data_IF_402668249910
#
_entry.id   IF_402668249910
#
_cell.length_a   1.000
_cell.length_b   1.000
_cell.length_c   1.000
_cell.angle_alpha   90.00
_cell.angle_beta   90.00
_cell.angle_gamma   90.00
#
_symmetry.space_group_name_H-M   'P 1'
#
loop_
_entity.id
_entity.type
_entity.pdbx_description
1 polymer ?
#
# COMPACT_ATOMS: atom_id res chain seq x y z
N UNK A 1 0.84 10.66 -12.73
CA UNK A 1 1.52 10.11 -12.11
C UNK A 1 1.77 9.18 -13.35
N UNK A 2 2.84 8.08 -13.25
CA UNK A 2 3.55 7.23 -14.92
C UNK A 2 3.88 5.75 -14.28
N UNK A 3 3.81 4.76 -15.14
CA UNK A 3 4.02 3.59 -14.45
C UNK A 3 5.47 3.83 -14.42
N UNK A 4 5.80 3.08 -13.19
CA UNK A 4 7.62 3.02 -13.07
C UNK A 4 8.03 1.67 -13.65
N UNK A 5 9.01 2.76 -14.56
CA UNK A 5 10.10 1.60 -15.12
C UNK A 5 10.65 0.70 -14.46
N UNK A 6 10.88 -0.41 -14.42
CA UNK A 6 12.23 -1.40 -13.70
C UNK A 6 13.31 -0.55 -13.46
N UNK A 7 13.68 -0.08 -13.78
CA UNK A 7 15.54 0.93 -12.95
C UNK A 7 14.65 1.81 -11.95
N UNK A 8 13.36 2.83 -12.06
CA UNK A 8 13.01 3.89 -11.39
C UNK A 8 12.49 2.66 -10.34
N UNK A 9 11.99 1.50 -10.11
CA UNK A 9 11.51 1.11 -9.27
C UNK A 9 12.39 0.37 -8.04
N UNK A 10 13.67 -0.03 -8.73
CA UNK A 10 14.97 -0.81 -8.30
C UNK A 10 15.25 0.29 -7.82
N UNK A 11 15.68 1.54 -8.29
CA UNK A 11 16.43 2.99 -7.64
C UNK A 11 15.60 3.00 -5.96
N UNK A 12 14.01 3.71 -6.02
CA UNK A 12 12.99 3.77 -5.09
C UNK A 12 13.16 2.56 -4.10
N UNK A 13 13.41 1.20 -4.43
CA UNK A 13 13.39 0.54 -3.62
C UNK A 13 14.77 0.30 -2.73
N UNK A 14 15.65 0.46 -3.37
CA UNK A 14 17.14 0.41 -2.54
C UNK A 14 17.05 1.62 -2.06
N UNK A 15 16.77 2.86 -2.55
CA UNK A 15 16.49 3.84 -1.61
C UNK A 15 15.96 4.01 -0.06
N UNK A 16 14.70 2.97 0.21
CA UNK A 16 14.05 2.49 0.97
C UNK A 16 14.64 1.29 1.99
N UNK A 17 15.39 0.70 1.54
CA UNK A 17 16.79 -0.08 1.93
C UNK A 17 17.75 0.44 2.62
N UNK A 18 18.02 1.54 2.09
CA UNK A 18 19.21 1.92 2.84
C UNK A 18 18.92 3.44 3.55
N UNK A 19 17.73 3.78 4.02
CA UNK A 19 16.97 4.21 5.81
C UNK A 19 17.91 3.97 6.39
N UNK A 20 18.28 4.68 7.11
CA UNK A 20 18.44 4.34 9.43
C UNK A 20 17.44 4.24 9.64
N UNK A 21 17.08 4.23 10.94
CA UNK A 21 15.87 4.16 11.54
C UNK A 21 15.90 5.30 11.60
N UNK A 22 16.25 6.47 11.94
CA UNK A 22 16.50 7.40 12.09
C UNK A 22 15.10 8.53 10.85
N UNK A 23 16.18 8.29 10.11
CA UNK A 23 15.29 8.49 8.57
C UNK A 23 13.88 7.82 8.06
N UNK A 24 13.95 6.98 8.21
CA UNK A 24 12.64 5.83 8.13
C UNK A 24 11.74 6.69 9.28
N UNK A 25 11.71 6.77 10.44
CA UNK A 25 10.90 7.29 11.65
C UNK A 25 10.83 8.93 11.22
N UNK A 26 11.25 9.66 10.27
CA UNK A 26 11.00 11.00 9.58
C UNK A 26 10.00 10.82 8.71
N UNK A 27 10.06 10.02 7.97
CA UNK A 27 9.14 9.53 7.02
C UNK A 27 8.02 9.10 7.36
N UNK A 28 7.49 8.47 7.85
CA UNK A 28 6.80 7.93 8.57
C UNK A 28 5.60 8.80 9.62
N UNK A 29 6.43 9.94 10.72
CA UNK A 29 6.02 10.97 11.45
C UNK A 29 5.58 11.77 10.24
N UNK A 30 6.28 12.26 9.15
CA UNK A 30 5.61 13.23 8.07
C UNK A 30 4.94 12.83 7.00
N UNK A 31 4.47 11.09 7.06
CA UNK A 31 3.41 10.86 6.18
C UNK A 31 2.29 10.58 7.47
N UNK A 32 2.28 10.68 8.61
CA UNK A 32 0.90 10.40 9.69
C UNK A 32 0.68 12.26 10.02
N UNK A 33 1.00 13.23 9.46
CA UNK A 33 1.26 14.70 9.29
C UNK A 33 0.48 14.91 7.66
N UNK A 34 0.95 14.60 6.95
CA UNK A 34 0.39 14.88 5.87
C UNK A 34 -1.04 14.09 5.53
N UNK A 35 -1.04 13.07 5.66
CA UNK A 35 -2.08 11.62 5.65
C UNK A 35 -2.30 10.73 6.90
N UNK A 36 -3.44 11.76 7.90
CA UNK A 36 -3.22 11.35 9.37
C UNK A 36 -4.53 10.10 8.80
N UNK A 37 -5.13 10.16 8.10
CA UNK A 37 -6.80 9.12 7.68
C UNK A 37 -6.11 7.86 7.06
N UNK A 38 -4.99 8.06 6.55
CA UNK A 38 -4.77 7.06 5.55
C UNK A 38 -3.68 6.00 6.87
N UNK A 39 -2.76 7.09 7.44
CA UNK A 39 -1.87 6.90 7.85
C UNK A 39 -2.54 5.97 9.60
N UNK A 40 -3.61 6.34 9.85
CA UNK A 40 -4.67 5.37 10.97
C UNK A 40 -4.94 4.16 10.42
N UNK A 41 -5.32 3.98 8.52
CA UNK A 41 -5.38 2.95 8.45
C UNK A 41 -4.55 1.86 8.08
N UNK A 42 -3.00 2.51 7.46
CA UNK A 42 -2.45 1.63 7.31
C UNK A 42 -1.43 0.97 8.80
N UNK A 43 -1.70 1.74 9.74
CA UNK A 43 -0.39 1.97 10.69
C UNK A 43 -1.44 0.73 11.94
N UNK A 44 -2.51 1.21 11.70
CA UNK A 44 -3.81 0.61 12.72
C UNK A 44 -4.84 -0.17 12.63
N UNK A 45 -5.64 0.22 11.41
CA UNK A 45 -6.98 -0.38 11.06
C UNK A 45 -6.12 -2.08 10.24
N UNK A 46 -5.78 -1.92 9.35
CA UNK A 46 -5.24 -3.12 8.41
C UNK A 46 -3.94 -4.48 9.49
N UNK A 47 -3.13 -3.96 9.75
CA UNK A 47 -2.20 -4.62 10.92
C UNK A 47 -3.25 -5.14 11.73
N UNK A 48 -4.06 -4.79 12.28
CA UNK A 48 -4.84 -5.10 13.42
C UNK A 48 -6.01 -6.66 12.69
N UNK A 49 -6.46 -6.08 11.45
CA UNK A 49 -7.17 -7.24 10.96
C UNK A 49 -6.15 -8.65 10.61
N UNK A 50 -5.23 -8.29 10.08
CA UNK A 50 -4.02 -9.24 9.69
C UNK A 50 -3.69 -9.98 10.67
N UNK A 51 -2.80 -9.26 11.77
CA UNK A 51 -2.98 -9.51 12.99
C UNK A 51 -4.06 -10.90 13.67
N UNK A 52 -4.92 -10.48 13.49
CA UNK A 52 -5.91 -11.42 14.24
C UNK A 52 -5.94 -12.74 13.44
N UNK A 53 -5.29 -12.87 12.43
CA UNK A 53 -5.36 -14.15 11.28
C UNK A 53 -3.33 -14.64 11.46
N UNK A 54 -2.68 -13.66 11.39
CA UNK A 54 -1.11 -13.96 11.91
C UNK A 54 -0.34 -13.14 11.84
N UNK A 55 0.07 -12.87 13.12
CA UNK A 55 1.02 -11.64 13.39
C UNK A 55 2.08 -11.76 12.50
N UNK A 56 2.95 -12.52 11.90
CA UNK A 56 3.90 -11.99 11.51
C UNK A 56 4.05 -11.59 10.15
N UNK A 57 2.30 -12.31 9.39
CA UNK A 57 2.18 -11.51 8.00
C UNK A 57 1.62 -9.62 8.47
N UNK A 58 1.50 -9.36 9.75
CA UNK A 58 0.72 -8.14 10.24
C UNK A 58 2.06 -7.41 10.05
N UNK A 59 3.42 -8.00 10.40
CA UNK A 59 4.66 -7.41 10.13
C UNK A 59 5.27 -6.80 8.99
N UNK A 60 5.06 -8.03 8.41
CA UNK A 60 5.74 -8.35 6.41
C UNK A 60 4.66 -6.85 5.97
N UNK A 61 3.34 -6.64 6.37
CA UNK A 61 2.51 -6.25 6.04
C UNK A 61 2.98 -4.62 6.33
N UNK A 62 3.42 -4.31 7.66
CA UNK A 62 3.71 -2.98 7.83
C UNK A 62 5.28 -2.80 7.15
N UNK A 63 5.78 -3.52 7.14
CA UNK A 63 7.62 -3.61 6.25
C UNK A 63 7.19 -3.02 4.64
N UNK A 64 6.21 -4.10 4.08
CA UNK A 64 5.82 -3.81 2.78
C UNK A 64 5.09 -2.35 2.97
N UNK A 65 4.30 -1.61 3.69
CA UNK A 65 3.82 -0.18 3.38
C UNK A 65 4.93 0.53 2.98
N UNK A 66 5.62 0.70 4.30
CA UNK A 66 6.81 1.67 4.14
C UNK A 66 7.38 1.64 3.00
N UNK A 67 8.12 0.33 2.15
CA UNK A 67 8.23 0.18 0.41
C UNK A 67 7.44 0.86 0.19
N UNK A 68 5.96 0.61 -0.06
CA UNK A 68 5.19 1.52 -1.13
C UNK A 68 5.21 3.21 -0.91
N UNK A 69 4.96 3.69 0.63
CA UNK A 69 5.22 5.12 0.89
C UNK A 69 7.01 5.88 0.53
N UNK A 70 7.89 5.03 0.61
CA UNK A 70 9.27 5.48 0.09
C UNK A 70 9.11 5.46 -1.21
N UNK A 71 8.67 4.32 -2.15
CA UNK A 71 8.46 4.05 -3.76
C UNK A 71 7.56 5.41 -4.29
N UNK A 72 6.62 5.70 -3.24
CA UNK A 72 5.98 6.88 -4.10
C UNK A 72 6.36 7.97 -4.04
N UNK A 73 7.06 8.06 -2.57
CA UNK A 73 7.83 9.62 -2.63
C UNK A 73 8.79 9.99 -2.96
N UNK A 74 9.93 9.05 -3.47
CA UNK A 74 11.12 8.97 -3.98
C UNK A 74 10.78 9.05 -5.53
N UNK A 75 9.90 8.69 -6.27
CA UNK A 75 9.93 8.60 -7.54
C UNK A 75 8.63 10.08 -8.07
N UNK A 76 7.92 9.81 -6.65
CA UNK A 76 6.77 11.42 -7.16
C UNK A 76 6.88 12.36 -6.52
N UNK A 77 7.55 12.55 -5.46
CA UNK A 77 7.80 13.71 -4.80
C UNK A 77 7.23 13.49 -3.34
N UNK A 78 6.68 14.45 -2.65
CA UNK A 78 6.15 14.57 -1.58
C UNK A 78 4.97 13.94 -1.03
N UNK A 79 4.28 13.25 -0.36
CA UNK A 79 3.18 12.73 -0.23
C UNK A 79 2.16 14.59 -0.13
N UNK A 80 1.01 14.82 -1.18
CA UNK A 80 0.35 15.57 -0.54
C UNK A 80 -0.31 15.55 0.56
N UNK A 81 -1.02 16.63 1.26
CA UNK A 81 -1.21 16.87 2.37
C UNK A 81 -3.35 16.50 2.27
N UNK A 82 -3.87 16.01 3.20
CA UNK A 82 -4.98 15.67 3.45
C UNK A 82 -6.06 16.81 2.78
N UNK A 83 -5.32 18.30 3.20
CA UNK A 83 -5.76 19.54 3.10
C UNK A 83 -5.88 19.96 1.44
N UNK A 84 -4.85 18.96 1.24
CA UNK A 84 -4.81 19.36 -0.46
C UNK A 84 -5.38 18.43 -1.24
N UNK A 85 -6.07 17.45 -0.81
CA UNK A 85 -7.42 17.00 -1.32
C UNK A 85 -8.55 17.26 -1.03
N UNK A 86 -9.51 17.70 -2.20
CA UNK A 86 -10.94 17.95 -1.75
C UNK A 86 -11.58 17.21 -1.56
N UNK A 87 -12.52 17.44 -0.07
CA UNK A 87 -13.68 17.11 0.59
C UNK A 87 -14.60 15.99 -0.16
N UNK A 88 -14.74 15.97 -1.60
CA UNK A 88 -15.48 15.51 -2.67
C UNK A 88 -14.69 14.32 -3.38
N UNK A 89 -13.24 14.68 -3.65
CA UNK A 89 -12.45 13.23 -3.82
C UNK A 89 -12.44 12.55 -2.42
N UNK A 90 -12.00 12.66 -1.21
CA UNK A 90 -12.14 11.67 -0.45
C UNK A 90 -13.08 10.95 0.08
N UNK A 91 -14.50 12.27 -0.05
CA UNK A 91 -16.05 10.83 -0.02
C UNK A 91 -15.85 9.76 -1.20
N UNK A 92 -15.53 10.09 -2.18
CA UNK A 92 -15.42 9.11 -3.59
C UNK A 92 -14.29 8.07 -3.36
N UNK A 93 -13.03 8.69 -2.67
CA UNK A 93 -12.16 7.72 -2.69
C UNK A 93 -12.89 6.40 -1.27
N UNK A 94 -13.82 6.72 -0.25
CA UNK A 94 -14.05 6.08 0.93
C UNK A 94 -15.50 4.90 0.35
N UNK A 95 -15.89 5.97 -0.70
CA UNK A 95 -17.23 4.76 -1.33
C UNK A 95 -16.69 4.19 -2.07
N UNK A 96 -15.14 4.13 -3.03
CA UNK A 96 -15.08 3.24 -4.03
C UNK A 96 -13.88 2.06 -2.84
N UNK A 97 -13.21 2.47 -1.98
CA UNK A 97 -12.86 1.45 -1.05
C UNK A 97 -14.18 0.62 -0.39
N UNK A 98 -15.36 0.93 0.14
CA UNK A 98 -16.20 0.43 0.98
C UNK A 98 -17.07 -0.51 -0.04
N UNK A 99 -16.78 -0.13 -1.32
CA UNK A 99 -17.24 -1.04 -2.61
C UNK A 99 -16.21 -2.19 -3.06
N UNK A 100 -14.95 -1.99 -2.76
CA UNK A 100 -13.57 -2.65 -3.08
C UNK A 100 -13.77 -3.68 -1.73
N UNK A 101 -14.21 -3.25 -0.47
CA UNK A 101 -14.18 -4.37 0.79
C UNK A 101 -15.72 -5.04 1.03
N UNK A 102 -16.69 -4.52 0.59
CA UNK A 102 -18.10 -5.23 0.43
C UNK A 102 -17.82 -6.57 -1.26
N UNK A 103 -17.01 -5.94 -1.74
CA UNK A 103 -16.92 -6.94 -2.89
C UNK A 103 -16.23 -8.05 -2.41
N UNK A 104 -15.33 -8.05 -1.81
CA UNK A 104 -13.70 -9.06 -1.23
C UNK A 104 -14.75 -10.08 -0.52
N UNK A 105 -15.80 -9.69 0.50
CA UNK A 105 -17.07 -10.76 1.19
C UNK A 105 -17.62 -11.33 0.26
N UNK A 106 -17.86 -10.88 -1.47
CA UNK A 106 -18.50 -11.37 -1.88
C UNK A 106 -18.94 -12.61 -2.62
N UNK A 107 -17.39 -12.71 -3.24
CA UNK A 107 -16.63 -13.42 -4.06
C UNK A 107 -15.40 -13.97 -4.01
N UNK A 108 -15.31 -14.81 -4.78
CA UNK A 108 -14.16 -16.15 -4.94
C UNK A 108 -13.01 -15.36 -6.00
N UNK A 109 -13.50 -14.32 -6.36
CA UNK A 109 -12.65 -14.02 -8.13
C UNK A 109 -11.26 -13.61 -7.42
N UNK A 110 -10.03 -13.33 -8.17
CA UNK A 110 -8.94 -12.95 -8.36
C UNK A 110 -9.12 -11.44 -8.05
N UNK A 111 -8.50 -11.28 -7.13
CA UNK A 111 -7.94 -9.94 -6.35
C UNK A 111 -7.86 -8.53 -7.80
N UNK A 112 -7.05 -9.06 -8.27
CA UNK A 112 -6.40 -8.72 -9.75
C UNK A 112 -7.48 -7.86 -10.73
N UNK A 113 -8.64 -8.63 -11.19
CA UNK A 113 -9.41 -8.19 -11.84
C UNK A 113 -10.72 -7.37 -11.76
N UNK A 114 -10.30 -6.92 -10.14
CA UNK A 114 -11.03 -5.83 -9.94
C UNK A 114 -10.41 -4.54 -9.54
N UNK A 115 -8.57 -4.63 -9.31
CA UNK A 115 -8.24 -3.25 -9.28
C UNK A 115 -7.11 -3.25 -10.71
N UNK A 116 -7.13 -3.85 -11.66
CA UNK A 116 -6.52 -4.26 -13.11
C UNK A 116 -6.71 -2.77 -14.00
N UNK A 117 -7.94 -2.12 -13.64
CA UNK A 117 -8.35 -1.20 -14.67
C UNK A 117 -7.90 0.32 -13.73
N UNK A 118 -7.14 0.10 -12.52
CA UNK A 118 -7.08 1.47 -12.00
C UNK A 118 -5.60 1.45 -11.50
N UNK A 119 -5.00 0.07 -11.11
CA UNK A 119 -3.92 0.14 -10.92
C UNK A 119 -2.65 0.43 -11.77
N UNK A 120 -2.49 1.75 -12.13
CA UNK A 120 -0.81 1.77 -13.08
C UNK A 120 0.80 1.22 -12.82
N UNK A 121 0.94 0.23 -11.59
CA UNK A 121 2.28 -0.12 -11.02
C UNK A 121 2.13 -1.13 -10.81
N UNK A 122 2.43 -2.18 -12.37
CA UNK A 122 2.20 -3.68 -12.19
C UNK A 122 4.30 -4.03 -11.91
N UNK A 123 5.04 -3.01 -11.51
CA UNK A 123 6.03 -3.37 -11.12
C UNK A 123 6.51 -3.64 -9.75
N UNK A 124 5.33 -2.71 -8.98
CA UNK A 124 5.45 -2.48 -8.06
C UNK A 124 4.86 -3.74 -7.19
N UNK A 125 3.49 -4.33 -7.85
CA UNK A 125 2.28 -5.62 -7.25
C UNK A 125 3.23 -6.68 -7.24
N UNK A 126 4.03 -6.32 -8.42
CA UNK A 126 5.06 -8.33 -8.82
C UNK A 126 6.15 -8.19 -7.47
N UNK A 127 6.71 -7.34 -6.74
CA UNK A 127 7.41 -7.15 -6.19
C UNK A 127 6.89 -7.33 -4.86
N UNK A 128 5.92 -6.66 -4.60
CA UNK A 128 4.98 -7.05 -3.43
C UNK A 128 4.39 -8.73 -3.12
N UNK A 129 3.86 -9.16 -4.34
CA UNK A 129 3.78 -10.76 -4.32
C UNK A 129 4.90 -11.22 -4.19
N UNK A 130 5.98 -11.11 -4.74
CA UNK A 130 6.95 -11.95 -5.01
C UNK A 130 7.52 -11.75 -3.30
N UNK A 131 7.80 -10.88 -2.63
CA UNK A 131 7.79 -10.63 -1.32
C UNK A 131 6.97 -11.88 -0.10
N UNK A 132 6.14 -11.35 -0.40
CA UNK A 132 5.12 -12.18 0.19
C UNK A 132 5.20 -13.50 0.09
N UNK A 133 5.49 -14.39 -1.33
CA UNK A 133 5.52 -15.83 -1.35
C UNK A 133 6.79 -16.00 -0.76
N UNK A 134 8.03 -15.35 -0.86
CA UNK A 134 9.50 -15.42 -0.43
C UNK A 134 9.23 -15.90 1.09
N UNK A 135 8.43 -15.02 2.00
CA UNK A 135 8.50 -15.06 2.94
C UNK A 135 6.92 -16.01 3.82
N UNK A 136 6.30 -16.80 2.68
CA UNK A 136 4.81 -17.73 3.18
C UNK A 136 5.92 -18.51 3.15
N UNK A 137 6.87 -18.98 2.23
CA UNK A 137 7.46 -20.35 1.74
C UNK A 137 8.14 -20.77 2.86
N UNK A 138 8.72 -19.99 3.52
CA UNK A 138 9.34 -20.22 5.09
C UNK A 138 8.41 -21.31 6.07
N UNK A 139 6.81 -20.79 6.52
CA UNK A 139 5.77 -21.09 7.59
C UNK A 139 4.64 -21.22 6.88
N UNK A 140 3.82 -22.71 6.63
CA UNK A 140 2.62 -23.19 6.08
C UNK A 140 1.84 -22.29 6.87
N UNK A 141 1.47 -22.17 7.81
CA UNK A 141 0.81 -20.99 8.99
C UNK A 141 0.65 -19.83 8.62
N UNK A 142 1.77 -19.45 7.62
CA UNK A 142 1.32 -17.74 7.19
C UNK A 142 0.21 -18.16 6.29
N UNK A 143 -0.48 -18.81 5.18
CA UNK A 143 -1.05 -19.33 4.59
C UNK A 143 -2.02 -18.89 4.91
N UNK A 144 -2.66 -18.79 5.59
CA UNK A 144 -4.35 -18.02 6.09
C UNK A 144 -4.23 -16.76 5.64
N UNK A 145 -3.59 -16.07 5.73
CA UNK A 145 -3.70 -14.66 6.55
C UNK A 145 -3.17 -14.17 4.88
N UNK A 146 -2.84 -14.64 3.74
CA UNK A 146 -1.91 -14.29 2.56
C UNK A 146 -2.65 -13.75 1.44
N UNK A 147 -3.90 -14.15 1.55
CA UNK A 147 -5.15 -13.35 0.44
C UNK A 147 -5.34 -12.19 1.77
N UNK A 148 -5.86 -12.07 2.71
CA UNK A 148 -6.36 -10.75 3.30
C UNK A 148 -5.06 -9.57 3.34
N UNK A 149 -3.79 -9.99 3.55
CA UNK A 149 -2.45 -9.18 3.35
C UNK A 149 -1.97 -8.71 2.48
N UNK A 150 -2.36 -9.51 1.21
CA UNK A 150 -1.94 -9.12 -0.36
C UNK A 150 -3.46 -7.97 -0.68
N UNK A 151 -4.73 -8.50 -0.42
CA UNK A 151 -5.55 -7.49 -0.64
C UNK A 151 -5.30 -6.01 0.07
N UNK A 152 -5.19 -6.21 1.52
CA UNK A 152 -4.83 -4.66 2.06
C UNK A 152 -3.26 -4.01 1.66
N UNK A 153 -2.82 -4.98 1.10
CA UNK A 153 -1.45 -4.27 0.13
C UNK A 153 -1.87 -3.38 -1.23
N UNK A 154 -2.68 -4.06 -2.04
CA UNK A 154 -3.27 -3.49 -2.79
C UNK A 154 -4.18 -2.45 -2.84
N UNK A 155 -4.87 -2.70 -1.85
CA UNK A 155 -5.53 -1.32 -1.72
C UNK A 155 -4.69 -0.11 -1.00
N UNK A 156 -3.74 0.19 -0.36
CA UNK A 156 -2.69 0.62 0.10
C UNK A 156 -1.93 1.16 -1.79
N UNK A 157 -1.61 0.52 -2.39
CA UNK A 157 -0.93 1.01 -3.75
C UNK A 157 -2.06 1.39 -4.22
N UNK A 158 -3.50 1.24 -4.75
CA UNK A 158 -4.81 1.94 -5.70
C UNK A 158 -4.55 3.32 -4.93
N UNK A 159 -5.12 3.62 -3.45
CA UNK A 159 -5.02 4.34 -2.78
C UNK A 159 -3.99 5.29 -3.24
N UNK A 160 -2.53 5.27 -2.88
CA UNK A 160 -1.35 5.80 -3.33
C UNK A 160 -1.25 5.97 -4.90
N UNK A 161 -2.08 5.59 -5.85
CA UNK A 161 -1.89 5.70 -7.07
C UNK A 161 -2.59 6.99 -7.46
N UNK A 162 -3.91 6.79 -6.43
CA UNK A 162 -4.61 7.79 -6.87
C UNK A 162 -4.94 9.54 -6.35
N UNK A 163 -4.00 9.29 -4.96
CA UNK A 163 -3.72 10.12 -4.25
C UNK A 163 -2.72 11.49 -5.41
N UNK A 164 -1.08 10.53 -5.53
CA UNK A 164 -0.68 11.11 -6.96
C UNK A 164 -0.94 10.86 -7.70
N UNK A 165 -2.18 10.83 -8.56
CA UNK A 165 -2.56 11.13 -9.77
C UNK A 165 -3.58 12.40 -9.81
N UNK A 166 -4.39 12.34 -9.08
CA UNK A 166 -4.89 13.51 -8.19
C UNK A 166 -4.22 15.01 -7.99
N UNK A 167 -3.15 14.90 -7.36
CA UNK A 167 -2.70 16.07 -6.64
C UNK A 167 -1.61 16.47 -8.21
N UNK A 168 -1.61 15.64 -9.22
CA UNK A 168 -1.08 16.57 -10.56
C UNK A 168 -2.20 16.96 -11.81
N UNK A 169 -3.08 17.15 -11.21
CA UNK A 169 -4.38 18.16 -11.97
C UNK A 169 -4.81 19.15 -11.20
#
# INVERSE_FOLDING_TARGET
MHELTTPELYKALEYARNLDETEGRKILNQFQEDQPILAQMIFHLFPMTINEQNQEMSHIFMDLCFDIICVYQHAFGKTPTQNELSPEWLEKQAELLSMQLQSLSKQKGSLQEHFDQQIQQTGLINFINDSIDEFVTEDKKRKSAVKITETMLLIVTHLFSNIYTHSKT
#
